data_IF_240251381927
#
_entry.id   IF_240251381927
#
_cell.length_a   1.000
_cell.length_b   1.000
_cell.length_c   1.000
_cell.angle_alpha   90.00
_cell.angle_beta   90.00
_cell.angle_gamma   90.00
#
_symmetry.space_group_name_H-M   'P 1'
#
loop_
_entity.id
_entity.type
_entity.pdbx_description
1 polymer ?
#
# COMPACT_ATOMS: atom_id res chain seq x y z
N UNK A 1 -19.46 17.48 -4.50
CA UNK A 1 -18.90 15.95 -5.11
C UNK A 1 -17.90 15.59 -3.75
N UNK A 2 -18.52 14.53 -2.92
CA UNK A 2 -17.30 14.14 -1.91
C UNK A 2 -16.15 13.59 -2.92
N UNK A 3 -15.07 14.27 -1.90
CA UNK A 3 -13.68 13.26 -2.78
C UNK A 3 -13.64 11.93 -2.04
N UNK A 4 -13.93 11.21 -3.09
CA UNK A 4 -13.13 9.63 -2.83
C UNK A 4 -11.88 9.04 -1.94
N UNK A 5 -11.68 9.45 -0.79
CA UNK A 5 -10.31 9.17 0.14
C UNK A 5 -9.84 7.70 -0.50
N UNK A 6 -8.93 8.74 -1.21
CA UNK A 6 -7.98 7.41 -1.91
C UNK A 6 -7.27 6.47 -0.81
N UNK A 7 -7.29 4.91 -0.86
CA UNK A 7 -6.82 4.25 0.58
C UNK A 7 -5.73 4.24 0.05
N UNK A 8 -5.05 4.23 1.24
CA UNK A 8 -3.44 4.26 1.45
C UNK A 8 -3.08 2.45 0.54
N UNK A 9 -1.85 2.55 -0.27
CA UNK A 9 -1.68 1.06 -0.51
C UNK A 9 -0.64 0.03 0.28
N UNK A 10 -0.63 0.68 1.76
CA UNK A 10 0.01 -0.04 3.08
C UNK A 10 -0.77 -0.84 2.85
N UNK A 11 -0.01 -2.18 2.82
CA UNK A 11 -0.31 -3.79 3.53
C UNK A 11 0.13 -4.27 4.47
N UNK A 12 0.31 -3.45 5.29
CA UNK A 12 1.15 -4.09 7.10
C UNK A 12 2.45 -4.63 6.75
N UNK A 13 2.94 -4.47 5.91
CA UNK A 13 4.53 -4.50 5.74
C UNK A 13 5.45 -3.26 5.42
N UNK A 14 5.80 -3.27 6.33
CA UNK A 14 6.94 -2.55 6.07
C UNK A 14 8.37 -1.96 6.52
N UNK A 15 9.26 -2.81 5.59
CA UNK A 15 10.62 -3.02 5.04
C UNK A 15 10.89 -2.48 3.65
N UNK A 16 12.23 -1.52 3.75
CA UNK A 16 12.32 -0.97 2.75
C UNK A 16 14.08 -1.64 2.02
N UNK A 17 13.42 -2.00 1.15
CA UNK A 17 15.05 -2.69 -0.11
C UNK A 17 15.95 -1.23 0.20
N UNK A 18 17.28 -1.66 1.06
CA UNK A 18 18.45 -0.53 1.33
C UNK A 18 19.10 -0.56 -0.56
N UNK A 19 18.75 -1.59 -1.55
CA UNK A 19 19.46 -1.15 -3.00
C UNK A 19 18.28 -0.28 -3.39
N UNK A 20 17.23 -0.51 -3.81
CA UNK A 20 16.04 0.08 -4.33
C UNK A 20 15.61 1.71 -3.78
N UNK A 21 16.06 1.53 -2.61
CA UNK A 21 14.58 2.18 -1.18
C UNK A 21 13.53 2.09 -1.78
N UNK A 22 12.88 1.78 -2.46
CA UNK A 22 11.41 0.83 -2.20
C UNK A 22 11.06 -0.12 -1.39
N UNK A 23 9.82 0.23 -0.72
CA UNK A 23 9.07 -1.02 0.34
C UNK A 23 8.74 -2.43 -0.35
N UNK A 24 9.50 -3.44 0.48
CA UNK A 24 8.92 -4.98 0.04
C UNK A 24 7.61 -5.13 -0.14
N UNK A 25 6.60 -4.49 1.12
CA UNK A 25 5.40 -4.11 0.81
C UNK A 25 4.46 -3.74 -0.02
N UNK A 26 4.61 -2.32 -0.70
CA UNK A 26 3.77 -1.53 -1.20
C UNK A 26 4.70 -0.77 -2.50
N UNK A 27 5.98 -0.92 -2.27
CA UNK A 27 6.96 -0.29 -3.70
C UNK A 27 7.06 0.83 -3.17
N UNK A 28 6.60 1.60 -2.22
CA UNK A 28 7.21 3.02 -1.78
C UNK A 28 8.08 3.78 -1.27
N UNK A 29 9.14 4.22 -2.24
CA UNK A 29 10.13 5.41 -1.42
C UNK A 29 9.51 5.60 0.01
N UNK A 30 10.56 6.35 0.70
CA UNK A 30 10.59 7.31 1.96
C UNK A 30 9.79 8.16 1.38
N UNK A 31 10.07 9.06 0.79
CA UNK A 31 9.56 10.35 0.03
C UNK A 31 8.34 10.35 -0.44
N UNK A 32 7.69 9.16 -1.03
CA UNK A 32 6.26 8.98 -1.05
C UNK A 32 5.58 8.69 0.13
N UNK A 33 5.83 7.88 0.99
CA UNK A 33 5.20 8.06 2.06
C UNK A 33 5.23 9.09 2.48
N UNK A 34 5.91 10.47 2.66
CA UNK A 34 5.58 11.69 3.51
C UNK A 34 4.79 12.65 2.36
N UNK A 35 5.03 12.33 1.28
CA UNK A 35 4.32 13.04 -0.02
C UNK A 35 2.55 12.37 0.11
N UNK A 36 2.54 11.25 0.39
CA UNK A 36 1.31 10.37 0.64
C UNK A 36 0.25 10.90 2.21
N UNK A 37 0.68 11.61 2.69
CA UNK A 37 0.21 11.98 4.30
C UNK A 37 0.41 13.50 4.22
N UNK A 38 1.25 14.11 3.21
CA UNK A 38 0.72 15.88 2.77
C UNK A 38 -1.29 16.02 2.46
N UNK A 39 -1.52 17.05 3.19
CA UNK A 39 -2.94 16.90 2.65
C UNK A 39 -3.02 17.57 1.50
N UNK A 40 -2.19 18.73 1.00
CA UNK A 40 -2.13 19.13 -0.56
C UNK A 40 -2.16 18.58 -1.78
N UNK A 41 -1.65 17.02 -0.93
CA UNK A 41 -1.27 15.83 -1.99
C UNK A 41 -2.99 15.31 -2.93
N UNK A 42 -2.64 15.83 -4.19
CA UNK A 42 -3.99 15.92 -5.08
C UNK A 42 -4.78 14.03 -5.26
N UNK A 43 -6.05 13.64 -5.14
CA UNK A 43 -6.13 12.44 -5.87
C UNK A 43 -5.49 11.81 -6.85
N UNK A 44 -5.40 12.57 -7.97
CA UNK A 44 -4.49 12.75 -9.47
C UNK A 44 -3.04 11.50 -8.61
N UNK A 45 -2.42 12.41 -8.30
CA UNK A 45 -1.44 11.95 -7.85
C UNK A 45 -0.55 10.70 -7.00
N UNK A 46 -2.19 10.11 -6.03
CA UNK A 46 -2.12 9.18 -4.96
C UNK A 46 -2.68 7.95 -6.30
N UNK A 47 -3.57 7.94 -7.17
CA UNK A 47 -3.83 7.09 -8.10
C UNK A 47 -2.76 6.99 -8.80
N UNK A 48 -1.68 7.91 -9.94
CA UNK A 48 -1.38 7.80 -10.24
C UNK A 48 0.43 6.77 -9.33
N UNK A 49 0.15 6.92 -8.25
CA UNK A 49 1.70 6.82 -7.57
C UNK A 49 1.18 5.15 -7.41
N UNK A 50 -0.02 4.78 -6.99
CA UNK A 50 -0.15 3.46 -7.11
C UNK A 50 -0.11 2.32 -8.08
N UNK A 51 -0.53 2.61 -9.57
CA UNK A 51 0.19 2.59 -10.46
C UNK A 51 1.75 2.01 -10.79
N UNK A 52 2.48 2.98 -10.78
CA UNK A 52 3.87 3.01 -10.47
C UNK A 52 4.45 2.31 -9.24
N UNK A 53 3.69 1.69 -8.79
CA UNK A 53 3.95 1.02 -7.21
C UNK A 53 4.22 -0.57 -8.21
N UNK A 54 2.58 -1.11 -8.75
CA UNK A 54 2.06 -2.00 -9.10
C UNK A 54 3.91 -2.07 -10.21
N UNK A 55 4.26 -1.51 -11.21
CA UNK A 55 5.29 -1.40 -11.56
C UNK A 55 6.48 -1.96 -11.44
N UNK A 56 6.36 -1.59 -9.83
CA UNK A 56 7.77 -1.61 -9.47
C UNK A 56 8.01 -3.16 -8.73
N UNK A 57 6.62 -3.49 -8.91
CA UNK A 57 6.32 -4.86 -7.99
C UNK A 57 6.83 -6.01 -8.79
N UNK A 58 7.52 -7.38 -8.76
CA UNK A 58 7.01 -8.24 -9.98
C UNK A 58 6.91 -9.74 -8.90
N UNK A 59 6.67 -10.73 -9.87
CA UNK A 59 6.35 -12.00 -9.58
C UNK A 59 4.87 -12.17 -8.48
N UNK A 60 5.68 -13.00 -7.37
CA UNK A 60 4.76 -13.41 -6.22
C UNK A 60 4.44 -12.03 -5.74
N UNK A 61 5.43 -10.91 -5.57
CA UNK A 61 5.47 -9.83 -4.26
C UNK A 61 3.70 -9.22 -4.87
N UNK A 62 3.96 -9.10 -6.16
CA UNK A 62 3.18 -8.09 -7.12
C UNK A 62 1.87 -8.76 -6.59
N UNK A 63 1.41 -10.20 -6.70
CA UNK A 63 0.60 -10.58 -6.71
C UNK A 63 -0.12 -10.81 -5.12
N UNK A 64 0.79 -10.77 -4.02
CA UNK A 64 0.25 -11.01 -2.87
C UNK A 64 0.00 -9.00 -2.59
N UNK A 65 0.77 -7.95 -3.30
CA UNK A 65 0.02 -6.91 -2.92
C UNK A 65 -0.90 -6.35 -3.40
N UNK A 66 -1.30 -6.91 -4.88
CA UNK A 66 -2.91 -7.16 -5.20
C UNK A 66 -3.71 -7.41 -4.16
N UNK A 67 -3.87 -8.91 -3.81
CA UNK A 67 -4.48 -9.28 -3.08
C UNK A 67 -4.77 -8.63 -1.74
N UNK A 68 -3.49 -8.27 -1.29
CA UNK A 68 -3.57 -7.32 0.41
C UNK A 68 -4.50 -6.45 0.37
N UNK A 69 -3.96 -5.42 -0.92
CA UNK A 69 -5.47 -4.00 -1.14
C UNK A 69 -6.29 -4.29 -1.27
N UNK A 70 -6.46 -5.32 -2.35
CA UNK A 70 -8.24 -5.34 -3.19
C UNK A 70 -8.80 -6.34 -1.51
N UNK A 71 -8.55 -6.77 -0.39
CA UNK A 71 -8.89 -7.27 0.71
C UNK A 71 -8.83 -5.76 1.39
N UNK A 72 -8.41 -4.93 1.28
CA UNK A 72 -8.27 -3.11 2.28
C UNK A 72 -8.79 -2.50 1.67
N UNK A 73 -9.43 -2.40 0.01
CA UNK A 73 -10.51 -1.92 0.01
C UNK A 73 -11.85 -2.19 -0.02
N UNK A 74 -11.96 -3.73 -0.02
CA UNK A 74 -13.29 -4.33 0.22
C UNK A 74 -13.55 -4.40 2.20
N UNK A 75 -12.33 -4.49 2.82
CA UNK A 75 -12.91 -4.71 4.54
C UNK A 75 -12.29 -3.74 5.20
N UNK A 76 -11.04 -3.06 4.78
CA UNK A 76 -10.29 -1.69 5.04
C UNK A 76 -9.49 -2.46 6.19
N UNK A 77 -9.23 -4.06 5.76
CA UNK A 77 -7.71 -4.18 6.30
C UNK A 77 -7.12 -5.34 5.23
N UNK A 78 -5.63 -5.08 5.41
CA UNK A 78 -5.09 -6.30 4.28
C UNK A 78 -4.81 -7.26 5.01
N UNK A 79 -4.52 -8.26 4.08
CA UNK A 79 -4.15 -9.68 4.63
C UNK A 79 -3.78 -10.28 5.72
N UNK A 80 -2.54 -9.70 5.97
CA UNK A 80 -1.78 -9.65 7.06
C UNK A 80 -1.86 -9.24 8.41
N UNK A 81 -2.66 -7.63 7.98
CA UNK A 81 -3.79 -7.39 8.96
C UNK A 81 -4.58 -8.05 9.57
N UNK A 82 -4.99 -9.08 9.04
CA UNK A 82 -6.69 -9.69 9.36
C UNK A 82 -5.76 -10.76 10.12
N UNK A 83 -4.77 -11.40 9.55
CA UNK A 83 -4.32 -12.75 10.07
C UNK A 83 -3.25 -12.33 11.42
N UNK A 84 -2.53 -10.83 11.33
CA UNK A 84 -2.78 -10.65 13.11
C UNK A 84 -3.62 -10.52 13.82
N UNK A 85 -4.85 -10.05 13.42
CA UNK A 85 -6.03 -9.93 14.83
C UNK A 85 -7.00 -11.46 14.69
N UNK A 86 -6.72 -11.84 13.61
CA UNK A 86 -7.23 -13.53 14.23
C UNK A 86 -6.39 -14.22 15.07
N UNK A 87 -5.06 -13.99 15.05
CA UNK A 87 -4.36 -14.88 16.02
C UNK A 87 -4.00 -14.24 17.72
N UNK A 88 -4.52 -12.97 17.48
CA UNK A 88 -4.89 -12.34 18.70
C UNK A 88 -5.88 -12.78 19.65
N UNK A 89 -7.15 -13.71 18.96
CA UNK A 89 -8.69 -13.55 19.72
C UNK A 89 -7.94 -15.56 19.59
N UNK A 90 -6.80 -15.94 19.64
CA UNK A 90 -6.86 -17.76 19.79
C UNK A 90 -6.01 -17.78 20.97
#
# INVERSE_FOLDING_TARGET
MSEKNIISPCISVCKTDPISGFCYGCGRSNEEKKTWKDENTTNEWKLNNIEELKNRLGGWQLEAFNESYKSKLESGLSLIKKKLLESRNN
#
